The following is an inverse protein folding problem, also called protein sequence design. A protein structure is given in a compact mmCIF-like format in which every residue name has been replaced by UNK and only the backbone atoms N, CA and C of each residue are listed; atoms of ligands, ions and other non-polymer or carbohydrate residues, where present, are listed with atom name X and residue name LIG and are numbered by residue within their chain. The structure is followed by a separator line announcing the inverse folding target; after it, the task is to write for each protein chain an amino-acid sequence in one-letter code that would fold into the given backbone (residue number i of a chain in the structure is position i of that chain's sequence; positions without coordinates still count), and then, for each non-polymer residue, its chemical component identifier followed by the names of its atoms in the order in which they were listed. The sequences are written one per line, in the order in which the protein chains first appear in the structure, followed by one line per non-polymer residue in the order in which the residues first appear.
data_IF_689211635013
#
_entry.id   IF_689211635013
#
_cell.length_a   1.000
_cell.length_b   1.000
_cell.length_c   1.000
_cell.angle_alpha   90.00
_cell.angle_beta   90.00
_cell.angle_gamma   90.00
#
_symmetry.space_group_name_H-M   'P 1'
#
loop_
_entity.id
_entity.type
_entity.pdbx_description
1 polymer ?
#
# COMPACT_ATOMS: atom_id res chain seq x y z
N UNK A 1 25.61 -20.35 25.42
CA UNK A 1 25.77 -18.89 24.49
C UNK A 1 24.76 -18.79 23.53
N UNK A 2 23.84 -19.92 23.48
CA UNK A 2 22.61 -20.36 22.13
C UNK A 2 21.72 -19.48 22.87
N UNK A 3 21.40 -19.68 24.15
CA UNK A 3 20.81 -18.58 25.40
C UNK A 3 20.46 -17.27 25.12
N UNK A 4 21.80 -16.65 25.15
CA UNK A 4 22.13 -15.29 25.38
C UNK A 4 21.91 -14.66 23.59
N UNK A 5 22.18 -15.81 22.31
CA UNK A 5 22.01 -15.42 21.46
C UNK A 5 20.66 -15.26 20.62
N UNK A 6 19.81 -15.89 21.39
CA UNK A 6 18.28 -16.27 21.13
C UNK A 6 17.50 -15.05 22.15
N UNK A 7 18.10 -14.88 23.30
CA UNK A 7 17.13 -13.31 24.14
C UNK A 7 17.91 -12.54 23.01
N UNK A 8 19.17 -12.18 22.52
CA UNK A 8 19.83 -10.92 21.74
C UNK A 8 18.69 -10.73 20.34
N UNK A 9 18.22 -11.75 20.51
CA UNK A 9 17.44 -11.78 18.63
C UNK A 9 15.87 -11.68 19.53
N UNK A 10 15.63 -12.34 20.38
CA UNK A 10 14.19 -11.89 21.23
C UNK A 10 14.21 -10.03 21.32
N UNK A 11 14.96 -9.53 21.80
CA UNK A 11 15.50 -8.23 22.28
C UNK A 11 15.33 -7.60 20.83
N UNK A 12 15.68 -7.62 20.39
CA UNK A 12 16.14 -7.11 18.48
C UNK A 12 14.87 -7.08 17.90
N UNK A 13 14.15 -8.23 18.02
CA UNK A 13 13.07 -8.21 17.47
C UNK A 13 12.01 -7.59 18.42
N UNK A 14 11.65 -7.68 19.24
CA UNK A 14 11.29 -6.10 20.32
C UNK A 14 11.74 -4.58 20.37
N UNK A 15 12.30 -4.99 19.77
CA UNK A 15 12.70 -3.17 19.23
C UNK A 15 12.66 -2.92 18.25
N UNK A 16 11.86 -3.35 17.16
CA UNK A 16 11.28 -3.27 15.91
C UNK A 16 10.29 -2.72 15.37
N UNK A 17 9.65 -3.56 16.47
CA UNK A 17 7.65 -3.56 16.49
C UNK A 17 7.47 -2.38 17.45
N UNK A 18 6.75 -1.58 16.72
CA UNK A 18 6.23 0.12 17.12
C UNK A 18 4.87 0.14 16.75
N UNK A 19 4.29 0.54 18.13
CA UNK A 19 2.43 0.21 18.18
C UNK A 19 2.10 0.97 17.15
N UNK A 20 0.83 1.39 16.51
CA UNK A 20 0.22 1.89 15.84
C UNK A 20 0.07 3.18 16.16
N UNK A 21 -0.14 4.22 15.92
CA UNK A 21 -0.80 5.52 16.78
C UNK A 21 -2.38 5.47 17.20
N UNK A 22 -2.81 5.59 18.26
CA UNK A 22 -4.30 5.44 18.45
C UNK A 22 -5.33 5.84 17.22
N UNK A 23 -5.30 6.55 16.65
CA UNK A 23 -6.18 6.73 15.08
C UNK A 23 -5.53 5.54 14.20
N UNK A 24 -4.39 5.01 13.91
CA UNK A 24 -4.42 3.87 13.09
C UNK A 24 -4.93 3.34 13.31
N UNK A 25 -4.74 2.61 15.10
CA UNK A 25 -5.58 1.34 15.21
C UNK A 25 -7.25 1.34 14.77
N UNK A 26 -7.67 2.56 15.39
CA UNK A 26 -9.03 2.28 14.71
C UNK A 26 -9.17 1.95 13.23
N UNK A 27 -8.57 2.36 12.14
CA UNK A 27 -8.42 1.88 10.86
C UNK A 27 -8.14 0.46 10.85
N UNK A 28 -7.81 -0.09 12.16
CA UNK A 28 -7.57 -1.78 11.66
C UNK A 28 -8.58 -2.64 12.47
N UNK A 29 -9.10 -1.63 12.87
CA UNK A 29 -10.37 -2.06 14.00
C UNK A 29 -11.24 -3.20 13.68
N UNK A 30 -11.64 -4.75 13.61
CA UNK A 30 -12.89 -5.24 13.19
C UNK A 30 -13.99 -3.87 13.08
N UNK A 31 -14.81 -4.27 11.39
CA UNK A 31 -15.91 -3.67 10.95
C UNK A 31 -15.53 -2.02 10.60
N UNK A 32 -14.12 -1.40 11.22
CA UNK A 32 -13.87 -0.13 10.65
C UNK A 32 -12.73 -0.20 9.30
N UNK A 33 -12.98 -0.34 8.23
CA UNK A 33 -11.91 -0.60 7.25
C UNK A 33 -11.92 0.65 6.16
N UNK A 34 -10.65 1.35 6.21
CA UNK A 34 -11.20 3.19 5.32
C UNK A 34 -9.36 2.75 4.46
N UNK A 35 -9.68 3.15 3.38
CA UNK A 35 -8.57 3.10 1.98
C UNK A 35 -8.74 4.41 1.76
N UNK A 36 -7.89 5.18 1.30
CA UNK A 36 -7.29 6.49 0.42
C UNK A 36 -6.94 5.72 -0.86
N UNK A 37 -7.52 6.45 -2.22
CA UNK A 37 -7.42 5.81 -3.52
C UNK A 37 -7.44 7.20 -4.00
N UNK A 38 -6.47 7.33 -4.93
CA UNK A 38 -6.09 8.97 -5.37
C UNK A 38 -5.39 8.47 -6.84
N UNK A 39 -5.54 9.54 -8.18
CA UNK A 39 -6.09 9.19 -9.46
C UNK A 39 -4.67 10.36 -10.05
N UNK A 40 -3.64 9.32 -10.45
CA UNK A 40 -2.82 10.53 -11.00
C UNK A 40 -2.48 10.28 -12.73
N UNK A 41 -2.94 11.70 -13.54
CA UNK A 41 -3.17 11.51 -14.66
C UNK A 41 -1.74 11.91 -15.36
N UNK A 42 -1.47 11.34 -16.30
CA UNK A 42 0.35 11.50 -17.06
C UNK A 42 -0.36 12.47 -18.59
N UNK A 43 0.42 13.12 -19.21
CA UNK A 43 0.38 13.78 -20.38
C UNK A 43 1.34 12.70 -21.49
N UNK A 44 1.81 11.96 -20.90
CA UNK A 44 2.91 10.84 -21.79
C UNK A 44 2.05 9.19 -21.07
N UNK A 45 2.69 8.49 -21.77
CA UNK A 45 2.69 6.61 -21.33
C UNK A 45 3.30 6.58 -20.33
N UNK A 46 2.51 6.03 -18.86
CA UNK A 46 3.77 5.64 -17.94
C UNK A 46 4.25 4.09 -18.45
N UNK A 47 5.40 4.45 -17.72
CA UNK A 47 6.80 3.44 -17.55
C UNK A 47 6.51 3.04 -15.73
N UNK A 48 5.81 1.95 -15.75
CA UNK A 48 6.15 1.44 -14.66
C UNK A 48 7.14 0.94 -13.93
N UNK A 49 8.45 0.72 -14.54
CA UNK A 49 9.80 0.94 -14.07
C UNK A 49 10.17 2.34 -13.48
N UNK A 50 9.88 3.32 -14.08
CA UNK A 50 10.24 4.18 -13.33
C UNK A 50 9.46 4.67 -11.66
N UNK A 51 8.00 4.75 -11.74
CA UNK A 51 7.29 4.45 -10.43
C UNK A 51 7.79 3.71 -9.84
N UNK A 52 8.56 2.39 -9.85
CA UNK A 52 9.16 1.15 -9.13
C UNK A 52 10.14 2.02 -8.80
N UNK A 53 11.23 2.81 -9.55
CA UNK A 53 12.58 3.31 -9.18
C UNK A 53 12.07 4.63 -7.99
N UNK A 54 11.14 5.48 -8.44
CA UNK A 54 10.49 6.92 -7.84
C UNK A 54 9.97 5.79 -6.29
N UNK A 55 9.50 4.89 -6.01
CA UNK A 55 9.09 4.22 -4.74
C UNK A 55 10.23 3.90 -4.01
N UNK A 56 11.30 2.98 -4.74
CA UNK A 56 12.53 2.37 -4.23
C UNK A 56 13.07 3.98 -3.75
N UNK A 57 13.58 4.87 -4.50
CA UNK A 57 14.27 5.87 -3.87
C UNK A 57 13.48 6.79 -2.49
N UNK A 58 12.67 6.76 -2.81
CA UNK A 58 11.22 7.75 -1.56
C UNK A 58 10.60 6.96 -0.68
N UNK A 59 9.57 6.28 -1.00
CA UNK A 59 8.38 6.00 0.06
C UNK A 59 9.13 4.56 0.94
N UNK A 60 9.22 3.62 -0.05
CA UNK A 60 10.29 2.46 0.71
C UNK A 60 10.82 3.32 1.50
N UNK A 61 11.46 4.27 2.11
CA UNK A 61 12.40 4.60 3.48
C UNK A 61 11.90 4.52 4.27
N UNK A 62 10.62 5.14 3.86
CA UNK A 62 9.43 5.47 4.97
C UNK A 62 9.19 3.93 6.24
N UNK A 63 9.44 4.36 7.14
CA UNK A 63 9.06 2.72 8.21
C UNK A 63 7.50 2.00 7.81
N UNK A 64 6.86 2.93 7.77
CA UNK A 64 5.24 2.29 7.76
C UNK A 64 4.77 1.92 5.75
N UNK A 65 5.54 2.43 4.90
CA UNK A 65 5.91 1.72 4.05
C UNK A 65 6.89 0.23 3.81
N UNK A 66 7.19 -0.14 4.38
CA UNK A 66 8.23 -0.80 4.36
C UNK A 66 7.67 -2.19 6.00
N UNK A 67 6.74 -1.74 6.51
CA UNK A 67 6.16 -3.16 7.51
C UNK A 67 4.75 -3.35 7.27
N UNK A 68 4.53 -4.32 7.81
CA UNK A 68 2.84 -4.91 7.86
C UNK A 68 2.35 -4.52 9.03
N UNK A 69 1.09 -4.48 9.08
CA UNK A 69 0.43 -4.58 10.55
C UNK A 69 0.17 -6.04 10.80
N UNK A 70 0.50 -6.11 12.00
CA UNK A 70 0.22 -7.43 13.13
C UNK A 70 -0.93 -7.17 14.38
N UNK A 71 -1.10 -7.89 14.75
CA UNK A 71 -2.88 -7.88 15.91
C UNK A 71 -0.90 -8.55 17.21
N UNK A 72 -0.75 -7.71 18.16
CA UNK A 72 0.08 -8.33 19.30
C UNK A 72 -1.18 -8.43 20.31
N UNK A 73 -1.22 -10.36 20.27
CA UNK A 73 -1.80 -10.65 21.59
C UNK A 73 -1.05 -10.99 22.78
N UNK A 74 -0.01 -10.62 22.87
CA UNK A 74 0.44 -9.90 24.00
C UNK A 74 0.13 -8.80 24.75
N UNK A 75 -0.28 -7.84 23.83
CA UNK A 75 -0.63 -6.75 24.01
C UNK A 75 -2.19 -6.29 23.88
N UNK A 76 -2.69 -7.29 24.07
CA UNK A 76 -4.64 -7.20 24.51
C UNK A 76 -4.91 -6.69 22.72
N UNK A 77 -4.52 -7.06 22.03
CA UNK A 77 -4.63 -7.19 20.27
C UNK A 77 -4.43 -5.69 19.74
N UNK A 78 -3.41 -5.24 20.36
CA UNK A 78 -3.00 -4.04 19.91
C UNK A 78 -2.42 -4.18 18.65
N UNK A 79 -2.88 -3.21 17.64
CA UNK A 79 -1.85 -3.12 16.44
C UNK A 79 -0.75 -2.60 16.35
N UNK A 80 0.32 -3.32 15.58
CA UNK A 80 1.98 -3.33 15.37
C UNK A 80 3.08 -3.18 14.28
N UNK A 81 2.97 -2.03 13.48
CA UNK A 81 4.47 -2.32 12.74
C UNK A 81 5.35 -3.11 12.67
N UNK A 82 5.47 -4.39 11.90
CA UNK A 82 6.80 -4.98 11.82
C UNK A 82 7.28 -4.87 10.99
N UNK A 83 8.77 -4.76 10.63
CA UNK A 83 9.22 -3.93 9.39
C UNK A 83 9.54 -5.83 8.36
N UNK A 84 9.40 -5.48 7.33
CA UNK A 84 9.41 -6.69 6.47
C UNK A 84 10.47 -6.20 5.02
N UNK A 85 10.66 -7.21 4.31
CA UNK A 85 11.62 -6.89 3.27
C UNK A 85 10.53 -6.84 2.04
N UNK A 86 10.23 -5.61 1.58
CA UNK A 86 9.26 -5.26 0.49
C UNK A 86 10.14 -5.74 -0.90
N UNK A 87 9.52 -6.03 -1.70
CA UNK A 87 9.56 -6.28 -3.24
C UNK A 87 8.52 -5.13 -4.00
N UNK A 88 9.03 -4.08 -4.66
CA UNK A 88 7.97 -2.88 -4.71
C UNK A 88 7.63 -3.69 -5.80
N UNK A 89 7.98 -3.62 -6.60
CA UNK A 89 7.81 -4.51 -7.94
C UNK A 89 6.49 -5.37 -7.86
N UNK A 90 5.64 -6.04 -6.73
CA UNK A 90 4.69 -6.73 -6.10
C UNK A 90 3.88 -5.75 -5.54
N UNK A 91 3.88 -4.75 -5.47
CA UNK A 91 2.96 -3.39 -5.02
C UNK A 91 2.55 -2.62 -6.32
N UNK A 92 3.23 -3.05 -7.66
CA UNK A 92 3.03 -2.21 -8.66
C UNK A 92 2.66 -2.62 -9.75
N UNK A 93 1.00 -2.85 -9.80
CA UNK A 93 0.30 -3.92 -10.47
C UNK A 93 -0.02 -2.88 -11.61
N UNK A 94 0.29 -3.91 -12.90
CA UNK A 94 -0.02 -3.04 -14.59
C UNK A 94 -0.85 -4.44 -15.24
N UNK A 95 -2.49 -4.21 -14.88
CA UNK A 95 -3.37 -4.75 -14.99
C UNK A 95 -3.00 -5.12 -16.84
N UNK A 96 -3.66 -6.52 -16.90
CA UNK A 96 -3.51 -6.86 -18.60
C UNK A 96 -5.08 -6.39 -18.66
N UNK A 97 -5.08 -5.77 -19.79
CA UNK A 97 -6.36 -4.94 -20.25
C UNK A 97 -6.36 -5.05 -21.75
N UNK A 98 -7.90 -5.59 -22.07
CA UNK A 98 -8.17 -5.94 -23.77
C UNK A 98 -8.58 -4.37 -23.91
N UNK A 99 -8.44 -3.47 -24.21
CA UNK A 99 -8.14 -2.23 -24.83
C UNK A 99 -9.11 -2.34 -26.05
N UNK A 100 -9.49 -3.64 -26.66
CA UNK A 100 -10.35 -3.45 -27.39
C UNK A 100 -11.88 -3.64 -26.96
N UNK A 101 -11.97 -4.17 -25.69
CA UNK A 101 -13.10 -3.96 -25.43
C UNK A 101 -13.51 -2.87 -24.18
N UNK A 102 -13.00 -1.85 -24.33
CA UNK A 102 -13.25 -0.58 -23.49
C UNK A 102 -13.87 0.56 -24.11
N UNK A 103 -15.17 0.36 -24.45
CA UNK A 103 -15.45 1.77 -25.42
C UNK A 103 -15.69 3.14 -24.58
N UNK A 104 -15.52 2.87 -23.40
CA UNK A 104 -15.55 4.12 -22.71
C UNK A 104 -14.13 4.03 -21.65
N UNK A 105 -13.13 4.92 -22.02
CA UNK A 105 -12.07 4.74 -20.98
C UNK A 105 -12.58 5.61 -20.39
N UNK A 106 -13.25 6.55 -19.87
CA UNK A 106 -13.26 7.38 -18.80
C UNK A 106 -14.18 6.84 -17.61
N UNK A 107 -15.35 6.15 -18.62
CA UNK A 107 -16.05 5.75 -17.39
C UNK A 107 -15.60 4.20 -16.72
N UNK A 108 -14.50 3.18 -17.45
CA UNK A 108 -13.90 1.83 -17.16
C UNK A 108 -12.61 2.89 -15.88
N UNK A 109 -12.33 3.69 -15.86
CA UNK A 109 -11.72 4.33 -15.12
C UNK A 109 -12.06 4.66 -13.61
N UNK A 110 -13.65 5.57 -13.60
CA UNK A 110 -14.26 5.16 -12.84
C UNK A 110 -14.55 3.82 -12.05
N UNK A 111 -15.00 2.78 -12.57
CA UNK A 111 -15.47 1.58 -12.10
C UNK A 111 -14.51 1.36 -11.52
N UNK A 112 -12.99 0.95 -12.53
CA UNK A 112 -11.97 0.36 -11.72
C UNK A 112 -11.75 1.36 -10.48
N UNK A 113 -11.33 1.81 -10.10
CA UNK A 113 -10.96 2.75 -8.87
C UNK A 113 -11.91 2.87 -8.27
N UNK A 114 -13.70 2.73 -8.75
CA UNK A 114 -14.63 2.04 -7.18
C UNK A 114 -14.76 0.72 -6.89
N UNK A 115 -13.89 -0.44 -7.50
CA UNK A 115 -13.26 -1.43 -7.44
C UNK A 115 -12.13 -1.67 -6.36
N UNK A 116 -11.58 -0.49 -6.99
CA UNK A 116 -10.02 -0.98 -5.57
C UNK A 116 -10.98 -0.14 -4.52
N UNK A 117 -11.43 0.57 -4.26
CA UNK A 117 -12.15 1.24 -2.95
C UNK A 117 -12.82 0.43 -2.16
N UNK A 118 -13.54 -0.60 -3.05
CA UNK A 118 -13.61 -1.47 -2.26
C UNK A 118 -13.41 -2.88 -2.38
N UNK A 119 -12.33 -3.19 -2.38
CA UNK A 119 -11.66 -4.80 -2.46
C UNK A 119 -10.57 -4.55 -1.40
N UNK A 120 -11.01 -5.19 -0.42
CA UNK A 120 -9.85 -5.32 0.76
C UNK A 120 -8.61 -5.44 0.16
N UNK A 121 -7.46 -5.21 1.37
CA UNK A 121 -5.97 -5.36 1.43
C UNK A 121 -5.38 -6.83 1.89
N UNK A 122 -4.75 -7.26 1.39
CA UNK A 122 -3.94 -8.12 2.11
C UNK A 122 -3.00 -7.00 3.53
N UNK A 123 -3.67 -7.67 4.38
CA UNK A 123 -3.08 -7.61 5.78
C UNK A 123 -1.42 -7.94 5.80
N UNK A 124 -1.22 -9.52 4.95
CA UNK A 124 -0.17 -9.77 5.46
C UNK A 124 1.03 -9.12 4.97
N UNK A 125 1.08 -8.40 4.20
CA UNK A 125 2.10 -7.40 3.35
C UNK A 125 1.72 -6.15 4.01
N UNK A 126 2.73 -4.85 3.65
CA UNK A 126 2.67 -3.75 3.23
C UNK A 126 1.49 -3.06 2.68
N UNK A 127 0.45 -2.24 3.07
CA UNK A 127 -0.91 -1.44 2.89
C UNK A 127 -1.04 -0.39 2.14
N UNK A 128 0.03 -0.77 0.82
CA UNK A 128 -0.20 0.37 -0.08
C UNK A 128 -0.18 -0.42 -1.70
N UNK A 129 -0.25 -0.54 -2.69
CA UNK A 129 -0.27 -0.46 -3.92
C UNK A 129 -0.89 0.88 -4.84
N UNK A 130 0.19 0.27 -6.09
CA UNK A 130 0.08 1.30 -7.38
C UNK A 130 -0.85 0.40 -8.10
N UNK A 131 -1.56 1.15 -9.25
CA UNK A 131 -1.89 0.30 -10.21
C UNK A 131 -1.70 1.35 -11.60
N UNK A 132 -1.07 1.08 -12.80
CA UNK A 132 -0.05 1.88 -13.44
C UNK A 132 -1.32 1.14 -14.92
N UNK A 133 -1.99 2.03 -15.69
CA UNK A 133 -2.94 1.75 -16.71
C UNK A 133 -2.67 2.92 -17.87
N UNK A 134 -1.82 2.17 -18.81
CA UNK A 134 -2.02 2.84 -19.89
C UNK A 134 -2.92 2.81 -21.24
N UNK A 135 -4.00 3.77 -20.38
CA UNK A 135 -5.07 3.54 -21.16
C UNK A 135 -5.72 5.08 -21.53
N UNK A 136 -5.63 5.88 -22.52
CA UNK A 136 -5.91 7.18 -23.03
C UNK A 136 -7.29 7.50 -22.48
N UNK A 137 -7.63 8.65 -21.41
CA UNK A 137 -8.64 9.31 -21.38
C UNK A 137 -9.10 10.75 -21.53
N UNK A 138 -10.26 11.18 -21.44
CA UNK A 138 -10.13 12.39 -21.92
C UNK A 138 -9.61 13.52 -21.44
N UNK A 139 -8.83 13.44 -20.18
CA UNK A 139 -8.12 13.95 -19.63
C UNK A 139 -6.21 13.54 -19.48
N UNK A 140 -5.75 12.35 -19.68
CA UNK A 140 -4.67 12.70 -20.01
C UNK A 140 -4.30 10.62 -20.80
N UNK A 141 -3.16 10.62 -20.76
CA UNK A 141 -2.57 9.70 -21.93
C UNK A 141 -2.45 8.41 -21.04
N UNK A 142 -2.08 8.81 -19.80
CA UNK A 142 -2.05 7.08 -18.84
C UNK A 142 -2.26 7.74 -17.76
N UNK A 143 -2.35 6.58 -16.75
CA UNK A 143 -2.82 6.96 -15.51
C UNK A 143 -2.48 6.25 -14.21
N UNK A 144 -1.90 6.92 -13.43
CA UNK A 144 -1.51 5.92 -12.08
C UNK A 144 -2.47 5.84 -10.70
N UNK A 145 -3.30 4.76 -10.20
CA UNK A 145 -4.15 5.28 -9.16
C UNK A 145 -3.11 4.07 -8.39
N UNK A 146 -3.17 5.06 -6.50
CA UNK A 146 -2.34 4.63 -5.92
C UNK A 146 -3.60 4.25 -5.01
N UNK A 147 -3.49 3.34 -4.21
CA UNK A 147 -4.49 2.45 -2.99
C UNK A 147 -3.43 2.35 -1.62
N UNK A 148 -4.16 3.04 -0.59
CA UNK A 148 -2.91 2.88 0.90
C UNK A 148 -4.58 2.76 1.93
N UNK A 149 -4.19 2.03 2.55
CA UNK A 149 -4.72 1.53 3.94
C UNK A 149 -4.86 3.08 4.66
N UNK A 150 -5.92 3.57 5.43
CA UNK A 150 -5.95 4.61 6.08
C UNK A 150 -5.22 4.56 7.24
N UNK A 151 -4.65 3.28 7.69
CA UNK A 151 -3.88 3.05 8.97
C UNK A 151 -2.26 3.90 8.57
N UNK A 152 -1.49 3.97 7.50
CA UNK A 152 -0.23 4.51 7.04
C UNK A 152 -0.48 6.13 7.31
N UNK A 153 -1.38 6.45 7.32
CA UNK A 153 -1.64 8.09 7.60
C UNK A 153 -2.52 8.40 7.00
N UNK A 154 -2.84 9.85 8.02
CA UNK A 154 -4.35 10.42 7.23
C UNK A 154 -3.57 11.30 6.11
N UNK A 155 -4.48 12.21 5.17
CA UNK A 155 -3.84 12.88 4.12
C UNK A 155 -3.20 13.85 4.09
N UNK A 156 -2.68 14.59 5.51
CA UNK A 156 -1.71 15.83 5.91
C UNK A 156 -0.43 14.90 6.71
N UNK A 157 -0.22 13.72 6.75
CA UNK A 157 0.48 12.88 6.88
C UNK A 157 1.48 12.17 6.16
N UNK A 158 1.02 11.88 4.45
CA UNK A 158 1.73 11.11 3.79
C UNK A 158 2.14 11.65 2.33
#
# INVERSE_FOLDING_TARGET
LKEREEMAREKQKTTTMKPLSPVSQLFVSPGFYCVIVFTLGFKTRCNPLAIVEGIKNTWIKLPRFSSKVVMDDKKNGEAVWVPVSVRVEDHVIVPDLDHSNIENPDEFIEDYTSNLANTPMDMSRPLWEFHVLNIKTSNAESLAIGKFHHSLGDGMSL
#
